data_IF_033237435368
#
_entry.id   IF_033237435368
#
_cell.length_a   1.000
_cell.length_b   1.000
_cell.length_c   1.000
_cell.angle_alpha   90.00
_cell.angle_beta   90.00
_cell.angle_gamma   90.00
#
_symmetry.space_group_name_H-M   'P 1'
#
loop_
_entity.id
_entity.type
_entity.pdbx_description
1 polymer ?
#
# COMPACT_ATOMS: atom_id res chain seq x y z
N UNK A 1 -15.59 -17.63 5.81
CA UNK A 1 -14.25 -16.71 4.80
C UNK A 1 -13.71 -15.91 6.06
N UNK A 2 -12.68 -16.26 6.36
CA UNK A 2 -11.78 -15.33 7.87
C UNK A 2 -11.04 -14.54 6.92
N UNK A 3 -11.17 -13.21 6.88
CA UNK A 3 -10.49 -11.84 6.17
C UNK A 3 -9.74 -11.63 8.13
N UNK A 4 -8.30 -11.32 7.87
CA UNK A 4 -7.48 -11.16 8.66
C UNK A 4 -7.44 -9.64 7.87
N UNK A 5 -8.05 -8.23 9.09
CA UNK A 5 -7.48 -7.23 8.82
C UNK A 5 -6.52 -6.76 10.19
N UNK A 6 -5.39 -5.86 9.43
CA UNK A 6 -4.51 -5.40 9.92
C UNK A 6 -4.15 -4.24 9.90
N UNK A 7 -4.50 -3.11 10.85
CA UNK A 7 -3.57 -2.12 10.55
C UNK A 7 -2.09 -1.67 10.65
N UNK A 8 -1.92 -1.05 9.54
CA UNK A 8 -0.53 -1.05 9.50
C UNK A 8 0.42 0.39 10.32
N UNK A 9 0.68 0.17 11.57
CA UNK A 9 1.66 0.77 12.36
C UNK A 9 3.32 0.32 11.68
N UNK A 10 3.83 1.19 11.15
CA UNK A 10 5.14 1.13 10.31
C UNK A 10 6.06 1.45 11.76
N UNK A 11 6.03 0.66 12.51
CA UNK A 11 7.18 1.23 13.59
C UNK A 11 8.67 1.56 12.71
N UNK A 12 8.84 2.69 13.01
CA UNK A 12 10.02 3.16 11.70
C UNK A 12 11.78 2.40 13.20
N UNK A 13 11.71 0.76 13.08
CA UNK A 13 12.99 0.09 13.77
C UNK A 13 12.81 -1.46 13.88
N UNK A 14 12.88 -2.10 12.04
CA UNK A 14 13.32 -3.47 12.37
C UNK A 14 14.14 -3.99 11.24
N UNK A 15 15.63 -4.32 12.00
CA UNK A 15 16.30 -4.57 11.45
C UNK A 15 15.96 -5.95 11.02
N UNK A 16 17.42 -6.52 10.06
CA UNK A 16 17.50 -7.50 9.20
C UNK A 16 17.55 -8.63 10.08
N UNK A 17 16.51 -9.42 9.21
CA UNK A 17 16.05 -10.68 10.11
C UNK A 17 14.60 -11.85 9.13
N UNK A 18 14.40 -11.54 8.26
CA UNK A 18 13.56 -12.84 7.36
C UNK A 18 14.06 -12.57 5.86
N UNK A 19 15.31 -13.65 5.41
CA UNK A 19 15.67 -13.81 4.14
C UNK A 19 15.26 -15.15 4.28
N UNK A 20 14.28 -14.96 3.36
CA UNK A 20 13.82 -16.80 3.05
C UNK A 20 12.31 -17.25 2.42
N UNK A 21 11.04 -15.80 2.88
CA UNK A 21 9.95 -15.72 2.36
C UNK A 21 10.22 -14.77 1.71
N UNK A 22 9.59 -14.43 0.20
CA UNK A 22 9.75 -13.22 -0.32
C UNK A 22 8.89 -12.02 0.35
N UNK A 23 9.92 -11.01 0.77
CA UNK A 23 9.62 -10.18 1.91
C UNK A 23 8.28 -9.60 0.83
N UNK A 24 7.08 -9.73 1.04
CA UNK A 24 5.80 -8.79 0.33
C UNK A 24 5.93 -7.77 0.48
N UNK A 25 6.35 -6.81 -1.05
CA UNK A 25 6.77 -5.61 -1.65
C UNK A 25 5.69 -5.01 -1.03
N UNK A 26 5.19 -4.10 -0.22
CA UNK A 26 4.34 -3.37 0.20
C UNK A 26 4.41 -2.25 -0.75
N UNK A 27 3.40 -1.28 -1.08
CA UNK A 27 3.40 -0.40 -2.49
C UNK A 27 4.43 1.03 -1.66
N UNK A 28 4.24 1.00 -0.20
CA UNK A 28 5.29 2.27 0.06
C UNK A 28 7.16 1.42 -0.40
N UNK A 29 7.43 0.75 -0.64
CA UNK A 29 8.39 -0.24 -0.98
C UNK A 29 8.91 1.06 -2.50
N UNK A 30 7.63 1.13 -3.13
CA UNK A 30 8.28 1.66 -4.23
C UNK A 30 8.57 3.12 -4.23
N UNK A 31 8.25 3.72 -3.28
CA UNK A 31 8.19 5.28 -3.08
C UNK A 31 9.72 5.33 -2.12
N UNK A 32 10.31 3.96 -1.68
CA UNK A 32 11.20 4.36 -0.94
C UNK A 32 12.57 3.97 -1.65
N UNK A 33 13.74 4.45 -1.03
CA UNK A 33 15.20 3.99 -1.66
C UNK A 33 15.99 2.83 -0.86
N UNK A 34 16.64 2.36 -1.90
CA UNK A 34 17.11 0.67 -1.32
C UNK A 34 16.14 -0.26 -0.59
N UNK A 35 14.95 -0.27 -0.51
CA UNK A 35 14.02 -1.37 -0.15
C UNK A 35 13.98 -0.84 1.01
N UNK A 36 14.04 0.48 1.66
CA UNK A 36 13.32 1.17 2.48
C UNK A 36 11.66 1.65 2.37
N UNK A 37 10.71 1.38 2.80
CA UNK A 37 9.61 2.00 3.09
C UNK A 37 8.99 3.52 3.11
N UNK A 38 8.99 4.37 2.19
CA UNK A 38 8.04 5.39 2.36
C UNK A 38 7.16 5.86 2.20
N UNK A 39 6.43 5.74 3.17
CA UNK A 39 5.10 6.45 3.54
C UNK A 39 4.27 8.26 2.58
N UNK A 40 3.73 7.97 1.78
CA UNK A 40 3.51 9.49 1.23
C UNK A 40 2.82 10.53 1.95
N UNK A 41 2.97 11.79 2.03
CA UNK A 41 1.97 12.60 2.86
C UNK A 41 0.51 12.49 2.70
N UNK A 42 -0.08 11.94 1.58
CA UNK A 42 -1.25 11.73 1.33
C UNK A 42 -1.75 10.55 1.78
N UNK A 43 -1.12 9.88 2.09
CA UNK A 43 -1.59 8.10 2.56
C UNK A 43 -1.86 8.20 4.07
N UNK A 44 -3.37 8.35 4.11
CA UNK A 44 -3.42 7.76 6.02
C UNK A 44 -4.66 6.55 5.27
N UNK A 45 -5.06 6.73 7.00
CA UNK A 45 -5.99 5.63 7.32
C UNK A 45 -5.76 4.41 6.62
N UNK A 46 -4.74 3.48 6.87
CA UNK A 46 -4.12 2.44 5.97
C UNK A 46 -4.51 1.44 6.50
N UNK A 47 -4.99 0.17 5.90
CA UNK A 47 -5.43 -0.96 6.32
C UNK A 47 -4.59 -2.05 5.41
N UNK A 48 -4.44 -3.21 5.85
CA UNK A 48 -4.20 -4.51 5.06
C UNK A 48 -5.36 -5.71 5.56
N UNK A 49 -5.83 -5.83 4.16
CA UNK A 49 -6.51 -7.30 4.03
C UNK A 49 -5.89 -8.60 3.52
N UNK A 50 -5.71 -9.30 4.17
CA UNK A 50 -5.39 -10.81 3.40
C UNK A 50 -6.67 -11.61 3.14
N UNK A 51 -6.66 -11.78 2.05
CA UNK A 51 -8.12 -13.18 1.52
C UNK A 51 -7.83 -13.30 0.52
N UNK A 52 -7.73 -15.55 0.31
CA UNK A 52 -7.59 -15.88 -0.62
C UNK A 52 -6.33 -15.95 -1.53
N UNK A 53 -5.13 -15.77 -0.96
CA UNK A 53 -3.70 -15.49 -1.92
C UNK A 53 -3.70 -14.18 -2.51
N UNK A 54 -4.54 -13.19 -1.47
CA UNK A 54 -4.09 -12.05 -2.44
C UNK A 54 -3.99 -10.87 -1.41
N UNK A 55 -3.51 -9.49 -1.10
CA UNK A 55 -2.77 -8.43 -0.45
C UNK A 55 -3.75 -7.82 -1.04
N UNK A 56 -4.51 -6.76 0.06
CA UNK A 56 -5.11 -5.52 -1.05
C UNK A 56 -4.92 -4.73 0.46
N UNK A 57 -4.24 -3.19 -0.05
CA UNK A 57 -3.72 -2.18 1.03
C UNK A 57 -4.68 -1.48 0.50
N UNK A 58 -6.00 -1.14 2.03
CA UNK A 58 -6.77 0.33 1.75
C UNK A 58 -5.70 1.85 2.29
N UNK A 59 -5.85 2.46 1.24
CA UNK A 59 -5.35 3.89 2.11
C UNK A 59 -6.41 4.97 1.82
N UNK A 60 -6.39 5.42 2.96
CA UNK A 60 -7.47 7.05 2.69
C UNK A 60 -6.67 8.11 2.48
N UNK A 61 -7.33 9.49 1.87
CA UNK A 61 -6.47 10.70 2.00
C UNK A 61 -7.48 11.75 1.54
N UNK A 62 -7.62 12.57 2.28
CA UNK A 62 -7.87 14.71 2.05
C UNK A 62 -7.72 15.13 1.01
N UNK A 63 -6.42 14.67 0.42
CA UNK A 63 -5.88 15.30 -0.69
C UNK A 63 -5.74 14.36 -2.28
N UNK A 64 -6.29 13.65 -3.11
CA UNK A 64 -6.59 12.94 -3.92
C UNK A 64 -5.57 13.15 -5.00
N UNK A 65 -5.53 15.16 -5.60
CA UNK A 65 -4.63 15.49 -5.93
C UNK A 65 -3.15 15.44 -5.88
N UNK A 66 -2.69 15.10 -5.03
CA UNK A 66 -1.48 15.21 -4.42
C UNK A 66 -0.82 13.41 -4.36
N UNK A 67 -2.25 12.84 -4.73
CA UNK A 67 -1.09 11.42 -4.81
C UNK A 67 -1.16 10.73 -6.24
N UNK A 68 -2.09 11.71 -7.19
CA UNK A 68 -2.27 11.64 -8.94
C UNK A 68 -0.60 11.09 -9.16
N UNK A 69 0.46 11.60 -9.14
CA UNK A 69 1.38 11.08 -10.12
C UNK A 69 2.06 9.88 -9.27
N UNK A 70 1.83 9.48 -7.81
CA UNK A 70 2.67 8.42 -7.09
C UNK A 70 1.48 7.57 -7.36
N UNK A 71 0.37 7.38 -7.59
CA UNK A 71 -0.55 6.34 -8.27
C UNK A 71 -0.35 5.70 -9.94
N UNK A 72 -0.12 6.75 -10.23
CA UNK A 72 0.75 6.95 -11.84
C UNK A 72 1.33 6.00 -11.99
N UNK A 73 2.38 6.12 -10.85
CA UNK A 73 3.91 5.72 -10.68
C UNK A 73 3.64 3.84 -10.36
N UNK A 74 3.10 4.17 -9.41
CA UNK A 74 2.44 2.79 -8.89
C UNK A 74 1.72 1.56 -10.00
N UNK A 75 0.76 2.06 -10.49
CA UNK A 75 0.31 1.63 -12.22
C UNK A 75 1.06 1.23 -13.10
N UNK A 76 2.18 2.34 -13.15
CA UNK A 76 3.77 1.69 -14.06
C UNK A 76 3.89 0.67 -13.84
N UNK A 77 4.39 0.35 -12.62
CA UNK A 77 4.52 -0.83 -11.60
C UNK A 77 4.28 -2.08 -11.62
N UNK A 78 3.11 -2.45 -12.16
CA UNK A 78 2.44 -3.27 -12.26
C UNK A 78 1.45 -3.48 -10.64
N UNK A 79 0.87 -2.68 -10.39
CA UNK A 79 -0.06 -2.16 -8.98
C UNK A 79 -1.17 -2.11 -10.16
N UNK A 80 -2.38 -2.92 -9.68
CA UNK A 80 -3.84 -2.96 -9.84
C UNK A 80 -4.01 -1.60 -8.49
N UNK A 81 -4.99 -0.22 -9.15
CA UNK A 81 -5.32 0.52 -8.68
C UNK A 81 -7.07 0.68 -8.57
N UNK A 82 -7.75 0.98 -7.30
CA UNK A 82 -8.77 1.04 -7.59
C UNK A 82 -8.96 2.38 -6.45
N UNK A 83 -9.45 3.50 -7.00
CA UNK A 83 -9.90 4.71 -6.11
C UNK A 83 -11.61 4.80 -6.40
N UNK A 84 -11.92 5.15 -4.95
CA UNK A 84 -13.43 5.65 -4.53
C UNK A 84 -13.19 7.01 -4.00
N UNK A 85 -14.35 7.97 -4.45
CA UNK A 85 -14.05 9.18 -4.20
C UNK A 85 -15.37 9.39 -3.84
N UNK A 86 -14.99 10.43 -2.19
CA UNK A 86 -16.41 11.05 -1.88
C UNK A 86 -15.57 12.10 -1.60
N UNK A 87 -16.32 13.51 -1.85
CA UNK A 87 -15.98 15.32 -2.11
C UNK A 87 -14.45 15.24 -2.40
N UNK A 88 -13.48 15.68 -1.46
CA UNK A 88 -11.89 15.67 -1.05
C UNK A 88 -11.21 14.34 -0.78
N UNK A 89 -12.19 13.85 -0.15
CA UNK A 89 -11.83 12.84 0.60
C UNK A 89 -11.48 11.39 -0.53
N UNK A 90 -11.12 10.08 -0.72
CA UNK A 90 -11.06 9.27 -1.85
C UNK A 90 -10.41 7.94 -0.59
N UNK A 91 -10.71 6.62 -0.40
CA UNK A 91 -10.83 5.77 -0.51
C UNK A 91 -9.71 4.52 -1.83
N UNK A 92 -8.32 4.20 -1.42
CA UNK A 92 -7.49 3.78 -2.54
C UNK A 92 -7.46 2.76 -2.39
N UNK A 93 -7.93 1.53 -2.98
CA UNK A 93 -7.35 0.46 -2.89
C UNK A 93 -5.85 0.04 -3.80
N UNK A 94 -4.87 -0.36 -3.14
CA UNK A 94 -4.14 -1.24 -4.21
C UNK A 94 -3.46 -2.85 -4.04
N UNK A 95 -3.67 -3.33 -5.18
CA UNK A 95 -3.18 -4.56 -4.64
C UNK A 95 -2.26 -5.25 -6.19
N UNK A 96 -1.47 -6.05 -6.18
CA UNK A 96 -1.01 -6.59 -7.06
C UNK A 96 -0.90 -8.24 -7.30
N UNK A 97 -1.00 -8.84 -8.64
CA UNK A 97 -1.35 -10.59 -8.38
C UNK A 97 0.06 -10.68 -7.80
N UNK A 98 -0.22 -11.74 -7.01
CA UNK A 98 1.37 -12.49 -6.73
C UNK A 98 1.88 -13.73 -8.49
N UNK A 99 3.16 -13.19 -8.81
CA UNK A 99 3.70 -13.39 -9.81
C UNK A 99 4.05 -14.71 -9.42
#
# INVERSE_FOLDING_TARGET
>A
MTIEHSNIDIDAGATAGTAGLGRARTPYHEFGEAGAPRIPGWAQHRSVYRAAGRTLYQVGTDRFDAARDDLAALAGRGWEIRVDREGPAASITLSRAAA
#
